data_IF_740649175683
#
_entry.id   IF_740649175683
#
_cell.length_a   1.000
_cell.length_b   1.000
_cell.length_c   1.000
_cell.angle_alpha   90.00
_cell.angle_beta   90.00
_cell.angle_gamma   90.00
#
_symmetry.space_group_name_H-M   'P 1'
#
loop_
_entity.id
_entity.type
_entity.pdbx_description
1 polymer ?
#
# COMPACT_ATOMS: atom_id res chain seq x y z
N UNK A 1 -21.97 -5.28 19.52
CA UNK A 1 -21.25 -5.72 18.10
C UNK A 1 -20.10 -4.39 18.22
N UNK A 2 -20.23 -3.67 18.87
CA UNK A 2 -18.48 -3.05 18.99
C UNK A 2 -17.42 -3.70 19.84
N UNK A 3 -17.74 -4.27 20.71
CA UNK A 3 -16.70 -5.24 21.63
C UNK A 3 -16.03 -5.93 20.36
N UNK A 4 -16.80 -6.89 19.49
CA UNK A 4 -16.28 -7.86 18.81
C UNK A 4 -15.14 -7.45 17.76
N UNK A 5 -15.89 -6.00 17.30
CA UNK A 5 -14.91 -5.19 16.41
C UNK A 5 -13.56 -4.18 17.07
N UNK A 6 -13.64 -4.30 18.51
CA UNK A 6 -12.34 -3.77 18.76
C UNK A 6 -11.67 -4.93 19.24
N UNK A 7 -12.07 -6.23 19.68
CA UNK A 7 -11.21 -7.22 19.66
C UNK A 7 -10.38 -7.18 18.51
N UNK A 8 -10.76 -7.76 17.41
CA UNK A 8 -10.23 -7.81 15.91
C UNK A 8 -9.38 -6.82 16.03
N UNK A 9 -9.28 -5.31 15.88
CA UNK A 9 -8.97 -4.62 15.45
C UNK A 9 -7.28 -4.05 16.31
N UNK A 10 -7.56 -5.04 17.46
CA UNK A 10 -6.64 -5.06 18.60
C UNK A 10 -5.34 -6.17 18.35
N UNK A 11 -6.12 -7.14 17.81
CA UNK A 11 -5.63 -8.54 17.05
C UNK A 11 -4.72 -7.85 15.72
N UNK A 12 -5.44 -7.59 15.01
CA UNK A 12 -5.00 -6.97 13.44
C UNK A 12 -3.66 -5.78 13.73
N UNK A 13 -3.65 -4.80 15.25
CA UNK A 13 -2.89 -4.10 14.76
C UNK A 13 -1.46 -5.03 15.98
N UNK A 14 -2.09 -5.76 16.85
CA UNK A 14 -0.54 -6.31 17.28
C UNK A 14 0.10 -7.05 16.35
N UNK A 15 -0.74 -8.44 15.49
CA UNK A 15 -0.35 -8.99 14.59
C UNK A 15 0.61 -8.09 13.03
N UNK A 16 0.16 -6.56 12.72
CA UNK A 16 0.91 -5.91 11.99
C UNK A 16 2.00 -5.41 12.21
N UNK A 17 2.01 -5.29 13.40
CA UNK A 17 3.22 -4.77 14.49
C UNK A 17 4.34 -5.82 14.23
N UNK A 18 3.99 -7.16 15.03
CA UNK A 18 4.84 -8.32 14.68
C UNK A 18 5.51 -8.96 13.04
N UNK A 19 4.24 -8.21 11.93
CA UNK A 19 4.87 -8.88 10.76
C UNK A 19 6.20 -7.45 10.81
N UNK A 20 5.35 -6.42 10.31
CA UNK A 20 6.37 -5.01 10.41
C UNK A 20 7.62 -5.44 11.37
N UNK A 21 7.66 -6.23 12.30
CA UNK A 21 9.07 -6.37 12.90
C UNK A 21 9.70 -7.38 12.33
N UNK A 22 9.04 -8.37 11.87
CA UNK A 22 9.50 -9.68 11.51
C UNK A 22 10.10 -9.15 9.92
N UNK A 23 9.55 -8.41 9.10
CA UNK A 23 10.20 -7.73 7.83
C UNK A 23 10.89 -6.64 8.34
N UNK A 24 11.36 -6.17 9.23
CA UNK A 24 12.21 -5.30 9.56
C UNK A 24 13.93 -6.16 10.06
N UNK A 25 13.57 -7.53 10.22
CA UNK A 25 14.39 -8.28 10.91
C UNK A 25 15.05 -9.28 9.84
N UNK A 26 13.98 -9.57 9.02
CA UNK A 26 13.90 -10.34 7.82
C UNK A 26 14.75 -9.78 6.14
N UNK A 27 14.55 -8.33 6.69
CA UNK A 27 15.72 -7.45 5.23
C UNK A 27 17.04 -7.17 5.88
N UNK A 28 17.36 -8.45 6.17
CA UNK A 28 18.60 -8.62 6.30
C UNK A 28 19.29 -9.39 4.99
N UNK A 29 19.39 -7.99 4.00
CA UNK A 29 20.50 -9.01 2.54
C UNK A 29 21.18 -9.81 2.55
N UNK A 30 21.01 -10.74 2.53
CA UNK A 30 22.15 -12.05 2.40
C UNK A 30 23.38 -11.48 0.71
N UNK A 31 23.89 -10.50 1.26
CA UNK A 31 24.97 -10.05 0.31
C UNK A 31 26.58 -10.35 0.95
N UNK A 32 27.25 -11.03 0.29
CA UNK A 32 28.60 -11.44 0.77
C UNK A 32 29.20 -9.82 0.64
N UNK A 33 29.52 -8.74 1.48
CA UNK A 33 30.19 -8.17 1.49
C UNK A 33 31.54 -8.35 1.13
N UNK A 34 32.09 -7.69 0.14
CA UNK A 34 33.44 -7.10 -0.26
C UNK A 34 33.90 -5.75 0.26
N UNK A 35 32.48 -4.90 0.40
CA UNK A 35 32.77 -3.10 1.18
C UNK A 35 31.74 -3.08 2.14
N UNK A 36 32.20 -1.91 2.66
CA UNK A 36 31.59 -1.40 4.40
C UNK A 36 30.30 -1.01 4.27
N UNK A 37 29.67 -1.21 4.88
CA UNK A 37 27.71 -1.12 4.68
C UNK A 37 27.63 0.86 4.57
N UNK A 38 27.27 1.05 3.22
CA UNK A 38 26.56 2.35 2.96
C UNK A 38 25.67 3.24 3.93
N UNK A 39 25.79 4.05 4.98
CA UNK A 39 25.02 4.51 5.74
C UNK A 39 23.96 5.43 4.83
N UNK A 40 23.06 5.32 6.07
CA UNK A 40 21.47 5.66 5.78
C UNK A 40 21.51 6.87 5.02
N UNK A 41 22.81 8.14 5.58
CA UNK A 41 23.22 9.26 5.22
C UNK A 41 23.49 9.00 3.48
N UNK A 42 24.41 8.15 3.07
CA UNK A 42 24.97 8.33 1.69
C UNK A 42 23.86 7.41 1.10
N UNK A 43 22.63 6.77 1.10
CA UNK A 43 21.90 6.31 0.18
C UNK A 43 21.01 7.49 0.01
N UNK A 44 20.22 8.36 1.10
CA UNK A 44 19.60 9.60 0.86
C UNK A 44 20.43 10.59 0.00
N UNK A 45 21.66 10.60 0.38
CA UNK A 45 22.37 11.58 -0.47
C UNK A 45 22.26 11.40 -2.44
N UNK A 46 22.29 9.58 -2.31
CA UNK A 46 22.46 9.47 -3.60
C UNK A 46 21.16 9.47 -4.06
N UNK A 47 19.86 9.02 -3.23
CA UNK A 47 18.43 8.99 -3.50
C UNK A 47 17.77 10.68 -4.26
N UNK A 48 18.96 11.55 -3.69
CA UNK A 48 18.28 12.99 -4.06
C UNK A 48 19.16 13.50 -5.22
N UNK A 49 20.34 12.84 -5.70
CA UNK A 49 21.42 13.44 -6.85
C UNK A 49 20.08 12.43 -7.83
N UNK A 50 19.59 11.14 -7.65
CA UNK A 50 18.85 10.79 -8.69
C UNK A 50 17.47 11.10 -8.89
N UNK A 51 17.02 12.83 -9.56
CA UNK A 51 16.02 13.08 -9.48
C UNK A 51 15.17 12.46 -10.02
N UNK A 52 14.82 11.60 -10.91
CA UNK A 52 13.57 10.53 -11.45
C UNK A 52 13.26 9.72 -10.31
N UNK A 53 14.31 8.75 -9.76
CA UNK A 53 14.06 8.44 -8.25
C UNK A 53 13.39 8.62 -7.17
N UNK A 54 13.51 10.02 -6.97
CA UNK A 54 13.22 10.84 -5.86
C UNK A 54 11.54 11.47 -6.26
N UNK A 55 11.44 11.52 -7.14
CA UNK A 55 10.39 12.10 -7.74
C UNK A 55 9.20 10.78 -8.11
N UNK A 56 9.42 9.70 -8.48
CA UNK A 56 8.59 8.26 -8.51
C UNK A 56 8.25 8.57 -6.59
N UNK A 57 9.27 8.13 -5.45
CA UNK A 57 8.97 8.54 -4.22
C UNK A 57 7.85 8.70 -3.99
N UNK A 58 8.07 10.63 -4.42
CA UNK A 58 7.39 11.66 -3.95
C UNK A 58 5.44 11.10 -4.76
N UNK A 59 5.91 10.70 -5.31
CA UNK A 59 4.62 10.46 -6.14
C UNK A 59 3.94 9.20 -5.53
N UNK A 60 4.58 7.78 -5.05
CA UNK A 60 4.39 7.33 -4.51
C UNK A 60 3.52 7.06 -2.97
N UNK A 61 4.42 8.22 -2.27
CA UNK A 61 4.10 8.52 -1.30
C UNK A 61 2.28 9.41 -1.49
N UNK A 62 2.88 10.30 -2.49
CA UNK A 62 0.91 10.84 -2.64
C UNK A 62 0.26 10.20 -2.91
N UNK A 63 0.32 9.36 -4.22
CA UNK A 63 -0.68 7.86 -4.57
C UNK A 63 -1.32 7.32 -3.11
N UNK A 64 0.09 6.57 -2.02
CA UNK A 64 -0.48 6.12 -0.90
C UNK A 64 -1.01 6.93 0.38
N UNK A 65 -1.15 8.14 0.56
CA UNK A 65 -1.98 9.08 1.38
C UNK A 65 -3.51 9.06 0.70
N UNK A 66 -3.08 9.53 -0.68
CA UNK A 66 -4.39 9.80 -1.20
C UNK A 66 -5.20 8.65 -0.89
N UNK A 67 -4.89 7.20 -1.36
CA UNK A 67 -5.85 6.00 -1.17
C UNK A 67 -6.55 5.79 0.25
N UNK A 68 -5.23 5.94 1.20
CA UNK A 68 -5.93 6.26 2.49
C UNK A 68 -6.80 6.93 2.66
N UNK A 69 -6.92 8.32 2.05
CA UNK A 69 -8.00 9.53 2.59
C UNK A 69 -9.23 9.53 1.90
N UNK A 70 -9.01 7.91 0.39
CA UNK A 70 -10.16 7.55 -0.29
C UNK A 70 -11.12 6.69 0.81
N UNK A 71 -10.12 5.89 0.69
CA UNK A 71 -10.80 4.74 1.84
C UNK A 71 -11.42 5.12 3.33
N UNK A 72 -10.78 5.80 4.24
CA UNK A 72 -11.66 6.58 5.37
C UNK A 72 -12.76 7.31 4.79
N UNK A 73 -12.42 8.37 3.78
CA UNK A 73 -13.83 9.01 3.51
C UNK A 73 -15.19 8.32 3.20
N UNK A 74 -14.40 7.41 2.04
CA UNK A 74 -15.95 5.78 1.69
C UNK A 74 -16.25 5.54 2.74
N UNK A 75 -15.79 5.23 3.67
CA UNK A 75 -16.17 4.71 5.31
C UNK A 75 -17.19 5.51 5.76
N UNK A 76 -16.82 6.37 6.04
CA UNK A 76 -17.40 7.81 6.56
C UNK A 76 -18.41 7.81 5.60
N UNK A 77 -18.86 8.04 4.04
CA UNK A 77 -20.31 8.16 3.55
C UNK A 77 -21.18 7.05 3.51
N UNK A 78 -20.79 6.16 3.61
CA UNK A 78 -21.25 4.98 4.03
C UNK A 78 -22.00 4.80 5.05
N UNK A 79 -21.17 4.97 6.44
CA UNK A 79 -22.13 4.98 7.59
C UNK A 79 -22.68 6.05 7.68
N UNK A 80 -22.81 7.55 7.26
CA UNK A 80 -23.18 8.72 7.64
C UNK A 80 -24.13 8.97 6.88
N UNK A 81 -24.46 8.61 5.55
CA UNK A 81 -25.02 9.10 4.37
C UNK A 81 -25.83 7.81 4.17
N UNK A 82 -25.35 6.72 3.59
CA UNK A 82 -26.12 5.85 3.44
C UNK A 82 -26.59 5.15 4.25
N UNK A 83 -26.37 4.97 6.02
CA UNK A 83 -26.89 4.07 7.23
C UNK A 83 -26.75 2.75 6.63
N UNK A 84 -26.05 2.42 6.02
CA UNK A 84 -25.93 0.76 5.67
C UNK A 84 -24.98 0.23 5.30
N UNK A 85 -23.94 -0.12 6.41
CA UNK A 85 -22.93 -0.34 6.35
C UNK A 85 -22.56 -1.76 5.53
N UNK A 86 -22.90 -2.08 5.17
CA UNK A 86 -23.55 -3.49 4.00
C UNK A 86 -22.61 -3.51 2.75
N UNK A 87 -22.90 -2.18 2.51
CA UNK A 87 -23.13 -1.41 0.81
C UNK A 87 -21.30 -1.16 0.94
N UNK A 88 -20.51 -1.10 2.24
CA UNK A 88 -19.59 -0.51 1.94
C UNK A 88 -18.68 -1.82 0.99
N UNK A 89 -18.75 -2.96 1.52
CA UNK A 89 -18.09 -4.23 1.02
C UNK A 89 -18.63 -4.28 -0.10
N UNK A 90 -19.66 -4.35 -0.73
CA UNK A 90 -19.99 -4.28 -2.36
C UNK A 90 -19.39 -3.00 -2.92
N UNK A 91 -19.16 -1.85 -2.57
CA UNK A 91 -19.01 -0.69 -3.44
C UNK A 91 -17.06 -1.35 -3.31
N UNK A 92 -16.60 -1.75 -2.47
CA UNK A 92 -14.68 -2.36 -2.27
C UNK A 92 -14.74 -3.19 -3.26
N UNK A 93 -15.84 -4.21 -3.47
CA UNK A 93 -15.86 -5.60 -4.41
C UNK A 93 -15.57 -4.94 -5.49
N UNK A 94 -16.23 -4.16 -6.48
CA UNK A 94 -17.09 -3.13 -7.60
C UNK A 94 -15.84 -2.29 -8.15
N UNK A 95 -14.86 -1.53 -7.45
CA UNK A 95 -13.79 -0.65 -7.35
C UNK A 95 -13.10 -1.75 -7.67
N UNK A 96 -12.78 -3.08 -6.74
CA UNK A 96 -11.66 -3.98 -6.97
C UNK A 96 -11.53 -4.85 -8.26
N UNK A 97 -13.11 -5.38 -8.43
CA UNK A 97 -13.34 -5.64 -10.22
C UNK A 97 -13.04 -4.91 -10.96
N UNK A 98 -13.73 -3.21 -10.94
CA UNK A 98 -13.19 -3.00 -12.07
C UNK A 98 -11.44 -2.54 -12.50
N UNK A 99 -10.74 -2.56 -11.18
CA UNK A 99 -9.27 -2.31 -11.50
C UNK A 99 -8.51 -3.48 -12.06
N UNK A 100 -8.97 -4.37 -11.55
CA UNK A 100 -8.22 -5.86 -11.88
C UNK A 100 -8.85 -5.84 -13.51
N UNK A 101 -9.90 -5.69 -13.81
CA UNK A 101 -10.66 -5.58 -14.91
C UNK A 101 -9.88 -4.53 -16.21
N UNK A 102 -9.85 -3.20 -15.78
CA UNK A 102 -8.57 -2.42 -16.57
C UNK A 102 -7.31 -3.15 -16.84
N UNK A 103 -6.53 -3.64 -15.74
CA UNK A 103 -5.21 -3.89 -15.87
C UNK A 103 -5.20 -5.04 -16.58
N UNK A 104 -6.72 -5.83 -16.74
CA UNK A 104 -6.47 -7.27 -17.53
C UNK A 104 -6.60 -7.05 -19.19
N UNK A 105 -7.73 -5.78 -19.27
CA UNK A 105 -7.84 -5.41 -20.77
C UNK A 105 -6.97 -4.85 -21.25
N UNK A 106 -6.14 -3.85 -20.46
CA UNK A 106 -4.44 -3.02 -20.81
C UNK A 106 -3.56 -4.51 -21.54
N UNK A 107 -3.82 -5.32 -20.74
CA UNK A 107 -2.37 -6.66 -20.91
C UNK A 107 -2.83 -7.20 -22.32
N UNK A 108 -4.03 -7.41 -22.88
CA UNK A 108 -4.17 -7.24 -24.36
C UNK A 108 -3.79 -6.86 -25.65
N UNK A 109 -2.95 -5.98 -25.24
CA UNK A 109 -2.28 -4.77 -26.37
C UNK A 109 -1.06 -4.63 -26.17
N UNK A 110 0.19 -5.71 -26.69
CA UNK A 110 0.96 -5.14 -26.36
C UNK A 110 1.20 -6.49 -27.16
N UNK A 111 0.85 -7.50 -28.13
CA UNK A 111 1.40 -8.73 -28.26
C UNK A 111 1.01 -8.64 -30.13
N UNK A 112 0.99 -7.87 -30.89
CA UNK A 112 0.18 -8.03 -32.05
C UNK A 112 1.31 -6.98 -32.67
N UNK A 113 2.64 -6.84 -32.79
CA UNK A 113 3.46 -5.46 -33.54
C UNK A 113 4.83 -6.08 -33.52
N UNK A 114 5.08 -7.52 -33.44
CA UNK A 114 6.79 -8.16 -33.38
C UNK A 114 6.74 -9.49 -34.49
#
# INVERSE_FOLDING_TARGET
MVSVYHFWTIVLAIAGMVLYFICFKSTRENVVRIVAQPSLNISLQTLKRNRPLFMLCIGALCVLISTFAVSASSLFYVRYVLNDTGLFTVLVLVQTWLVLWHRTAGAGDGREDR
#
